data_IF_097391345569
#
_entry.id   IF_097391345569
#
_cell.length_a   1.000
_cell.length_b   1.000
_cell.length_c   1.000
_cell.angle_alpha   90.00
_cell.angle_beta   90.00
_cell.angle_gamma   90.00
#
_symmetry.space_group_name_H-M   'P 1'
#
loop_
_entity.id
_entity.type
_entity.pdbx_description
1 polymer ?
#
# COMPACT_ATOMS: atom_id res chain seq x y z
N UNK A 1 -4.95 8.54 7.72
CA UNK A 1 -5.43 7.34 8.14
C UNK A 1 -4.31 6.57 9.25
N UNK A 2 -3.44 6.96 9.13
CA UNK A 2 -2.53 5.80 9.81
C UNK A 2 -2.57 6.51 11.44
N UNK A 3 -3.40 8.09 12.27
CA UNK A 3 -3.36 7.89 13.35
C UNK A 3 -4.58 7.24 13.92
N UNK A 4 -5.49 6.74 13.26
CA UNK A 4 -6.76 5.82 13.29
C UNK A 4 -6.68 4.47 13.36
N UNK A 5 -5.84 3.57 12.56
CA UNK A 5 -5.71 2.40 12.47
C UNK A 5 -4.36 2.01 13.14
N UNK A 6 -4.37 1.64 14.83
CA UNK A 6 -3.18 1.64 15.87
C UNK A 6 -2.59 0.17 15.04
N UNK A 7 -3.18 -0.71 14.63
CA UNK A 7 -3.34 -2.18 14.25
C UNK A 7 -2.79 -2.49 13.11
N UNK A 8 -2.52 -0.74 12.11
CA UNK A 8 -1.85 -1.47 10.45
C UNK A 8 -0.87 -0.64 10.47
N UNK A 9 0.14 -0.96 10.01
CA UNK A 9 1.34 -0.44 9.40
C UNK A 9 1.26 0.47 8.41
N UNK A 10 1.30 1.49 8.14
CA UNK A 10 1.84 2.48 6.88
C UNK A 10 2.78 2.61 6.48
N UNK A 11 3.43 2.24 5.57
CA UNK A 11 4.97 2.32 4.88
C UNK A 11 4.91 3.52 3.66
N UNK A 12 5.29 4.57 3.63
CA UNK A 12 6.01 5.18 2.20
C UNK A 12 6.98 4.66 1.50
N UNK A 13 6.88 4.67 0.66
CA UNK A 13 8.44 3.96 -0.09
C UNK A 13 8.27 4.91 -1.28
N UNK A 14 9.84 5.58 -1.57
CA UNK A 14 9.53 6.29 -2.38
C UNK A 14 10.49 5.63 -3.71
N UNK A 15 9.73 5.07 -4.74
CA UNK A 15 10.78 4.65 -5.82
C UNK A 15 11.24 5.04 -6.56
N UNK A 16 11.76 6.21 -6.67
CA UNK A 16 12.95 6.27 -7.19
C UNK A 16 14.54 6.60 -6.30
N UNK A 17 13.72 7.00 -4.88
CA UNK A 17 15.39 6.12 -4.32
C UNK A 17 15.22 4.63 -4.52
N UNK A 18 14.16 3.60 -4.31
CA UNK A 18 14.16 2.58 -4.47
C UNK A 18 13.87 1.56 -5.40
N UNK A 19 14.26 2.09 -6.59
CA UNK A 19 13.94 1.33 -7.68
C UNK A 19 13.71 -0.21 -7.81
N UNK A 20 14.76 -1.16 -7.25
CA UNK A 20 14.65 -2.49 -7.13
C UNK A 20 13.75 -2.90 -6.51
N UNK A 21 13.93 -2.40 -5.01
CA UNK A 21 11.80 -2.84 -4.33
C UNK A 21 10.88 -2.43 -5.38
N UNK A 22 10.87 -1.25 -5.87
CA UNK A 22 9.40 -1.14 -6.98
C UNK A 22 9.19 -2.22 -7.74
N UNK A 23 10.57 -2.21 -8.61
CA UNK A 23 11.02 -3.69 -9.57
C UNK A 23 10.37 -4.83 -9.16
N UNK A 24 10.79 -5.30 -7.75
CA UNK A 24 10.46 -6.61 -7.05
C UNK A 24 9.29 -6.41 -6.65
N UNK A 25 8.28 -5.46 -6.26
CA UNK A 25 7.09 -5.06 -6.02
C UNK A 25 5.95 -4.99 -7.17
N UNK A 26 7.03 -4.84 -8.86
CA UNK A 26 6.16 -4.70 -9.38
C UNK A 26 5.36 -3.59 -9.96
N UNK A 27 5.73 -2.47 -9.03
CA UNK A 27 5.20 -1.03 -9.40
C UNK A 27 5.41 -0.47 -10.68
N UNK A 28 4.30 -0.27 -11.40
CA UNK A 28 4.38 0.25 -12.51
C UNK A 28 3.79 1.51 -12.91
N UNK A 29 2.95 2.19 -11.81
CA UNK A 29 2.30 3.02 -11.87
C UNK A 29 1.95 3.93 -10.39
N UNK A 30 2.13 4.84 -10.41
CA UNK A 30 2.14 6.22 -9.30
C UNK A 30 1.35 6.74 -8.94
N UNK A 31 0.57 7.47 -7.81
CA UNK A 31 0.65 6.08 -6.95
C UNK A 31 0.24 4.94 -6.83
N UNK A 32 1.05 4.08 -6.12
CA UNK A 32 0.35 2.66 -6.22
C UNK A 32 -0.12 1.86 -4.69
N UNK A 33 -0.60 1.79 -4.10
CA UNK A 33 -0.84 1.29 -2.95
C UNK A 33 -1.02 -1.17 -2.85
N UNK A 34 -0.02 -1.06 -2.31
CA UNK A 34 -0.34 -2.58 -1.67
C UNK A 34 -0.17 -2.60 0.01
N UNK A 35 -1.27 -3.47 -0.17
CA UNK A 35 -1.81 -4.15 0.95
C UNK A 35 -1.18 -5.77 1.39
N UNK A 36 -0.36 -5.62 2.53
CA UNK A 36 0.49 -6.73 2.98
C UNK A 36 -0.60 -7.55 4.33
N UNK A 37 -0.72 -8.73 4.70
CA UNK A 37 -0.98 -9.39 5.43
C UNK A 37 -0.31 -10.88 5.60
N UNK A 38 0.15 -10.73 7.39
CA UNK A 38 1.42 -12.13 7.39
C UNK A 38 2.16 -12.07 6.74
N UNK A 39 3.04 -10.89 5.75
CA UNK A 39 4.05 -10.90 5.02
C UNK A 39 3.52 -11.36 3.98
N UNK A 40 2.03 -11.17 2.93
CA UNK A 40 1.71 -11.63 1.69
C UNK A 40 1.42 -10.77 0.93
N UNK A 41 1.44 -10.35 0.20
CA UNK A 41 0.36 -9.49 -0.75
C UNK A 41 -1.11 -9.47 -0.82
N UNK A 42 -1.90 -9.20 -0.36
CA UNK A 42 -2.96 -9.82 -0.23
C UNK A 42 -3.91 -8.79 -1.37
N UNK A 43 -3.43 -7.64 -1.29
CA UNK A 43 -4.79 -6.83 -2.69
C UNK A 43 -3.46 -5.73 -3.09
N UNK A 44 -3.96 -5.16 -4.07
CA UNK A 44 -3.21 -3.66 -4.64
C UNK A 44 -4.51 -2.55 -5.35
N UNK A 45 -3.94 -1.86 -4.99
CA UNK A 45 -5.07 -0.17 -5.45
C UNK A 45 -3.91 0.33 -6.26
N UNK A 46 -4.16 0.62 -7.37
CA UNK A 46 -3.34 1.60 -8.46
C UNK A 46 -4.22 3.40 -8.45
N UNK A 47 -3.77 3.90 -8.35
CA UNK A 47 -4.35 5.38 -8.37
C UNK A 47 -4.32 5.93 -6.68
N UNK A 48 -4.86 7.17 -6.62
CA UNK A 48 -5.33 8.22 -5.64
C UNK A 48 -7.08 7.78 -5.22
N UNK A 49 -7.43 6.73 -4.86
CA UNK A 49 -8.70 6.67 -4.54
C UNK A 49 -8.82 6.25 -3.26
N UNK A 50 -9.25 7.35 -2.22
CA UNK A 50 -9.05 7.50 -1.06
C UNK A 50 -10.05 6.72 -0.50
N UNK A 51 -11.13 7.08 -1.15
CA UNK A 51 -12.34 6.13 -0.52
C UNK A 51 -12.51 4.33 -0.87
N UNK A 52 -11.36 4.12 -1.89
CA UNK A 52 -11.49 2.81 -2.66
C UNK A 52 -9.78 1.70 -1.09
N UNK A 53 -8.89 3.20 -0.78
CA UNK A 53 -7.74 3.11 -0.10
C UNK A 53 -8.76 2.56 1.61
N UNK A 54 -9.62 3.27 1.91
CA UNK A 54 -10.19 3.29 3.52
C UNK A 54 -10.91 2.04 3.50
N UNK A 55 -11.49 1.80 2.37
CA UNK A 55 -12.74 0.74 2.39
C UNK A 55 -11.75 -0.84 2.60
N UNK A 56 -10.41 -0.90 1.72
CA UNK A 56 -9.57 -1.82 1.80
C UNK A 56 -8.73 -2.00 3.41
N UNK A 57 -8.46 -0.94 3.61
CA UNK A 57 -7.72 -1.09 4.92
C UNK A 57 -8.83 -1.60 6.04
N UNK A 58 -9.84 -0.80 6.12
CA UNK A 58 -11.29 -1.43 6.98
C UNK A 58 -11.68 -2.86 6.63
N UNK A 59 -11.22 -3.57 5.86
CA UNK A 59 -11.52 -4.84 5.45
C UNK A 59 -10.68 -5.90 6.23
N UNK A 60 -9.15 -5.46 5.88
CA UNK A 60 -8.00 -5.93 6.22
C UNK A 60 -7.40 -5.60 7.17
N UNK A 61 -7.70 -4.92 8.23
CA UNK A 61 -7.50 -4.71 9.45
C UNK A 61 -7.86 -5.26 10.45
#
# INVERSE_FOLDING_TARGET
MSKQYTNVVFVKVDVDAQERIAGMCGIRAMPTFQFYKNGQKVDELCGANEAGIRSKVEALA
#
